data_IF_332038520806
#
_entry.id   IF_332038520806
#
_cell.length_a   1.000
_cell.length_b   1.000
_cell.length_c   1.000
_cell.angle_alpha   90.00
_cell.angle_beta   90.00
_cell.angle_gamma   90.00
#
_symmetry.space_group_name_H-M   'P 1'
#
loop_
_entity.id
_entity.type
_entity.pdbx_description
1 polymer ?
#
# COMPACT_ATOMS: atom_id res chain seq x y z
N UNK A 1 -7.34 -5.39 -67.94
CA UNK A 1 -6.71 -5.89 -68.68
C UNK A 1 -8.04 -6.70 -69.77
N UNK A 2 -7.95 -5.53 -71.15
CA UNK A 2 -8.99 -5.70 -71.63
C UNK A 2 -8.69 -7.18 -72.71
N UNK A 3 -9.92 -8.14 -72.60
CA UNK A 3 -9.84 -9.53 -73.29
C UNK A 3 -10.89 -9.56 -74.02
N UNK A 4 -11.16 -8.74 -75.34
CA UNK A 4 -12.14 -8.83 -76.03
C UNK A 4 -11.82 -8.70 -77.08
N UNK A 5 -11.06 -9.26 -77.76
CA UNK A 5 -10.87 -9.22 -79.04
C UNK A 5 -10.28 -10.40 -79.88
N UNK A 6 -10.94 -11.71 -80.25
CA UNK A 6 -10.65 -12.71 -81.12
C UNK A 6 -11.29 -13.87 -81.25
N UNK A 7 -12.93 -13.13 -81.09
CA UNK A 7 -13.94 -13.95 -81.32
C UNK A 7 -15.22 -13.09 -82.50
N UNK A 8 -14.67 -13.07 -83.79
CA UNK A 8 -15.14 -12.78 -84.82
C UNK A 8 -14.71 -13.03 -86.24
N UNK A 9 -14.46 -14.28 -86.37
CA UNK A 9 -14.79 -15.19 -87.86
C UNK A 9 -15.41 -16.40 -87.75
N UNK A 10 -16.39 -16.65 -87.55
CA UNK A 10 -17.02 -17.48 -87.64
C UNK A 10 -18.96 -17.35 -87.05
N UNK A 11 -19.30 -16.48 -89.07
CA UNK A 11 -20.28 -16.31 -88.97
C UNK A 11 -21.14 -17.58 -89.56
N UNK A 12 -21.25 -18.18 -88.60
CA UNK A 12 -22.83 -19.69 -89.12
C UNK A 12 -24.00 -18.61 -89.02
N UNK A 13 -24.23 -18.96 -90.41
CA UNK A 13 -25.78 -18.75 -90.83
C UNK A 13 -26.88 -19.07 -89.79
N UNK A 14 -27.63 -18.80 -89.39
CA UNK A 14 -28.76 -19.39 -88.58
C UNK A 14 -29.75 -19.83 -89.31
N UNK A 15 -30.03 -21.07 -89.55
CA UNK A 15 -31.41 -21.38 -89.88
C UNK A 15 -31.83 -23.13 -88.87
N UNK A 16 -32.97 -22.13 -87.49
CA UNK A 16 -33.73 -23.04 -87.42
C UNK A 16 -35.06 -23.20 -88.18
N UNK A 17 -35.73 -23.98 -88.56
CA UNK A 17 -36.31 -24.74 -88.72
C UNK A 17 -38.14 -24.12 -88.35
N UNK A 18 -38.98 -23.47 -89.84
CA UNK A 18 -40.36 -23.71 -89.76
C UNK A 18 -40.74 -24.83 -90.18
N UNK A 19 -41.86 -25.38 -89.25
CA UNK A 19 -42.48 -27.10 -89.40
C UNK A 19 -43.35 -26.52 -90.64
N UNK A 20 -43.18 -27.33 -91.98
CA UNK A 20 -44.33 -27.99 -92.29
C UNK A 20 -44.40 -29.66 -92.61
N UNK A 21 -45.92 -30.10 -92.36
CA UNK A 21 -46.10 -31.42 -93.14
C UNK A 21 -46.22 -31.77 -94.34
N UNK A 22 -45.90 -32.94 -94.46
CA UNK A 22 -46.40 -34.30 -95.23
C UNK A 22 -46.85 -33.81 -95.92
N UNK A 23 -46.78 -33.96 -97.70
CA UNK A 23 -47.13 -34.41 -99.25
C UNK A 23 -46.39 -34.01 -99.93
N UNK A 24 -46.27 -35.01 -100.99
CA UNK A 24 -46.84 -35.82 -101.56
C UNK A 24 -47.06 -35.46 -102.95
N UNK A 25 -45.87 -36.38 -103.83
CA UNK A 25 -46.08 -36.38 -105.20
C UNK A 25 -45.20 -35.82 -106.43
N UNK A 26 -44.09 -36.25 -106.95
CA UNK A 26 -43.87 -35.39 -108.22
C UNK A 26 -42.43 -36.05 -108.87
N UNK A 27 -42.43 -37.16 -109.71
CA UNK A 27 -41.65 -37.70 -110.20
C UNK A 27 -41.10 -37.10 -111.59
N UNK A 28 -39.51 -37.22 -111.98
CA UNK A 28 -39.29 -36.90 -113.45
C UNK A 28 -38.03 -36.47 -113.88
N UNK A 29 -36.58 -37.06 -114.42
CA UNK A 29 -36.25 -36.59 -115.02
C UNK A 29 -34.97 -35.57 -114.84
N UNK A 30 -34.06 -35.05 -115.45
CA UNK A 30 -33.59 -36.05 -117.20
C UNK A 30 -31.85 -35.74 -116.96
N UNK A 31 -31.24 -36.39 -117.58
CA UNK A 31 -29.73 -36.72 -117.97
C UNK A 31 -29.01 -35.51 -118.02
N UNK A 32 -27.78 -35.43 -118.12
CA UNK A 32 -26.76 -34.08 -118.68
C UNK A 32 -25.44 -34.42 -118.69
N UNK A 33 -24.62 -34.85 -119.13
CA UNK A 33 -23.21 -35.41 -119.25
C UNK A 33 -22.66 -33.59 -119.65
N UNK A 34 -21.10 -33.68 -118.44
CA UNK A 34 -20.19 -32.66 -118.05
C UNK A 34 -19.01 -33.28 -119.90
N UNK A 35 -18.42 -32.89 -120.03
CA UNK A 35 -17.85 -32.29 -121.28
C UNK A 35 -16.15 -32.75 -120.21
N UNK A 36 -15.12 -33.66 -120.74
CA UNK A 36 -13.92 -33.68 -120.07
C UNK A 36 -12.99 -32.40 -120.64
N UNK A 37 -13.08 -31.62 -119.63
CA UNK A 37 -11.77 -30.76 -119.99
C UNK A 37 -10.16 -31.33 -120.10
N UNK A 38 -9.26 -30.73 -121.26
CA UNK A 38 -8.07 -31.75 -120.66
C UNK A 38 -7.30 -30.40 -120.17
N UNK A 39 -7.16 -30.49 -118.62
CA UNK A 39 -6.44 -30.38 -117.95
C UNK A 39 -4.51 -30.19 -117.91
N UNK A 40 -3.79 -29.15 -117.70
CA UNK A 40 -2.81 -28.81 -118.21
C UNK A 40 -1.73 -29.43 -116.59
N UNK A 41 -1.27 -30.70 -116.69
CA UNK A 41 -0.61 -31.25 -115.86
C UNK A 41 0.33 -30.15 -115.01
N UNK A 42 0.90 -29.38 -115.71
CA UNK A 42 1.85 -28.19 -114.98
C UNK A 42 0.47 -27.69 -114.00
N UNK A 43 -0.55 -26.96 -114.42
CA UNK A 43 -1.59 -26.01 -113.71
C UNK A 43 -1.92 -26.94 -112.72
N UNK A 44 -1.92 -27.98 -112.71
CA UNK A 44 -2.24 -29.35 -112.00
C UNK A 44 -1.80 -29.51 -110.57
N UNK A 45 0.07 -29.56 -110.98
CA UNK A 45 0.94 -29.70 -110.00
C UNK A 45 0.79 -28.30 -109.23
N UNK A 46 0.76 -26.58 -109.71
CA UNK A 46 0.74 -26.11 -108.94
C UNK A 46 -0.35 -25.80 -108.03
N UNK A 47 -1.29 -26.16 -108.54
CA UNK A 47 -2.39 -25.91 -108.08
C UNK A 47 -2.60 -27.41 -106.22
N UNK A 48 -2.03 -28.47 -106.96
CA UNK A 48 -1.78 -29.53 -105.85
C UNK A 48 -0.95 -28.61 -104.60
N UNK A 49 0.04 -28.37 -104.96
CA UNK A 49 1.38 -27.43 -104.44
C UNK A 49 0.60 -26.07 -103.54
N UNK A 50 -0.44 -25.56 -103.97
CA UNK A 50 -1.19 -24.57 -103.18
C UNK A 50 -1.97 -25.37 -101.94
N UNK A 51 -2.94 -26.31 -102.60
CA UNK A 51 -3.43 -27.01 -101.76
C UNK A 51 -2.95 -27.76 -100.24
N UNK A 52 -1.55 -27.98 -100.76
CA UNK A 52 -0.68 -28.66 -100.00
C UNK A 52 -0.57 -27.41 -98.53
N UNK A 53 0.25 -26.20 -99.28
CA UNK A 53 0.49 -25.25 -98.72
C UNK A 53 -0.61 -24.89 -97.72
N UNK A 54 -2.18 -24.44 -97.57
CA UNK A 54 -3.13 -24.23 -97.74
C UNK A 54 -3.39 -25.59 -96.18
N UNK A 55 -3.24 -26.65 -96.52
CA UNK A 55 -3.59 -27.59 -96.23
C UNK A 55 -2.76 -27.66 -94.71
N UNK A 56 -1.32 -27.37 -95.31
CA UNK A 56 -0.29 -27.42 -93.96
C UNK A 56 -0.97 -25.84 -93.25
N UNK A 57 -0.78 -24.68 -93.59
CA UNK A 57 -1.21 -23.23 -92.49
C UNK A 57 -2.80 -23.78 -92.21
N UNK A 58 -3.67 -24.51 -92.65
CA UNK A 58 -4.35 -25.36 -91.41
C UNK A 58 -4.26 -26.17 -90.35
N UNK A 59 -3.17 -26.81 -90.71
CA UNK A 59 -2.66 -28.22 -89.35
C UNK A 59 -2.31 -27.11 -88.45
N UNK A 60 -1.23 -25.85 -88.55
CA UNK A 60 -0.68 -25.40 -87.67
C UNK A 60 -1.72 -24.31 -87.06
N UNK A 61 -2.70 -23.77 -87.87
CA UNK A 61 -3.67 -22.88 -87.02
C UNK A 61 -4.52 -24.13 -85.82
N UNK A 62 -4.91 -25.35 -86.17
CA UNK A 62 -5.45 -26.28 -85.28
C UNK A 62 -4.02 -26.69 -83.98
N UNK A 63 -3.26 -26.31 -84.32
CA UNK A 63 -2.23 -26.95 -83.21
C UNK A 63 -1.99 -26.44 -82.31
N UNK A 64 -2.02 -24.75 -82.80
CA UNK A 64 -2.19 -23.34 -82.06
C UNK A 64 -3.54 -23.28 -81.65
N UNK A 65 -4.72 -23.40 -81.83
CA UNK A 65 -5.58 -23.45 -81.10
C UNK A 65 -5.76 -25.02 -80.11
N UNK A 66 -5.27 -25.60 -80.37
CA UNK A 66 -5.29 -26.91 -79.34
C UNK A 66 -4.20 -26.78 -78.01
N UNK A 67 -3.28 -26.10 -78.44
CA UNK A 67 -2.50 -25.13 -77.25
C UNK A 67 -2.99 -24.45 -76.61
N UNK A 68 -3.93 -23.59 -76.90
CA UNK A 68 -4.48 -22.47 -76.20
C UNK A 68 -5.87 -23.31 -75.50
N UNK A 69 -6.14 -24.20 -75.93
CA UNK A 69 -7.40 -24.80 -75.42
C UNK A 69 -7.26 -25.95 -73.87
N UNK A 70 -5.72 -26.54 -74.04
CA UNK A 70 -4.96 -26.52 -73.50
C UNK A 70 -4.76 -25.77 -71.91
N UNK A 71 -4.44 -24.65 -72.46
CA UNK A 71 -4.28 -23.44 -71.87
C UNK A 71 -4.87 -23.35 -70.86
N UNK A 72 -6.39 -23.41 -71.31
CA UNK A 72 -7.54 -22.57 -70.72
C UNK A 72 -8.51 -23.98 -70.50
N UNK A 73 -7.71 -25.56 -70.34
CA UNK A 73 -8.24 -26.50 -69.48
C UNK A 73 -7.18 -26.32 -68.57
N UNK A 74 -6.50 -26.00 -67.88
CA UNK A 74 -5.09 -25.70 -66.93
C UNK A 74 -5.62 -24.23 -66.19
N UNK A 75 -6.22 -23.25 -66.49
CA UNK A 75 -6.46 -21.85 -66.16
C UNK A 75 -8.19 -22.66 -65.16
N UNK A 76 -8.77 -23.08 -66.04
CA UNK A 76 -9.95 -23.31 -65.53
C UNK A 76 -10.06 -24.76 -64.26
N UNK A 77 -8.93 -25.50 -64.22
CA UNK A 77 -8.51 -26.76 -63.02
C UNK A 77 -8.34 -25.74 -61.89
N UNK A 78 -7.07 -24.66 -62.32
CA UNK A 78 -6.80 -23.91 -60.94
C UNK A 78 -7.69 -22.90 -60.47
N UNK A 79 -8.38 -22.82 -61.07
CA UNK A 79 -9.77 -21.86 -60.93
C UNK A 79 -11.08 -22.52 -59.78
N UNK A 80 -10.97 -23.65 -60.49
CA UNK A 80 -11.83 -25.01 -59.85
C UNK A 80 -11.08 -24.96 -58.15
N UNK A 81 -10.01 -25.72 -57.91
CA UNK A 81 -9.44 -25.72 -57.16
C UNK A 81 -9.43 -24.43 -55.80
N UNK A 82 -8.97 -23.36 -56.49
CA UNK A 82 -9.05 -22.19 -55.56
C UNK A 82 -10.17 -21.84 -55.27
N UNK A 83 -11.26 -22.41 -55.82
CA UNK A 83 -13.27 -21.69 -55.62
C UNK A 83 -13.36 -22.80 -54.45
N UNK A 84 -12.91 -23.96 -54.58
CA UNK A 84 -13.04 -25.19 -53.62
C UNK A 84 -12.34 -24.68 -52.33
N UNK A 85 -11.19 -24.34 -52.30
CA UNK A 85 -10.28 -23.53 -51.04
C UNK A 85 -10.91 -22.63 -50.30
N UNK A 86 -11.90 -21.49 -51.29
CA UNK A 86 -12.48 -20.49 -50.39
C UNK A 86 -13.66 -20.77 -49.97
N UNK A 87 -14.26 -22.05 -50.57
CA UNK A 87 -15.44 -22.76 -49.78
C UNK A 87 -15.32 -23.27 -48.70
N UNK A 88 -14.28 -24.29 -48.56
CA UNK A 88 -13.45 -24.86 -46.97
C UNK A 88 -13.40 -23.45 -46.36
N UNK A 89 -12.62 -22.63 -46.70
CA UNK A 89 -11.91 -21.42 -45.67
C UNK A 89 -13.47 -20.68 -45.21
N UNK A 90 -14.49 -20.69 -46.31
CA UNK A 90 -15.73 -20.30 -45.89
C UNK A 90 -16.17 -21.41 -44.60
N UNK A 91 -16.69 -22.18 -44.64
CA UNK A 91 -17.05 -23.18 -43.84
C UNK A 91 -16.44 -23.36 -42.86
N UNK A 92 -15.05 -23.25 -42.63
CA UNK A 92 -14.25 -22.99 -41.58
C UNK A 92 -14.96 -21.81 -40.72
N UNK A 93 -14.48 -20.38 -41.93
CA UNK A 93 -14.80 -19.22 -41.04
C UNK A 93 -16.37 -19.54 -40.49
N UNK A 94 -17.60 -19.91 -40.68
CA UNK A 94 -18.87 -20.45 -40.40
C UNK A 94 -19.26 -20.93 -39.00
N UNK A 95 -17.99 -21.84 -39.22
CA UNK A 95 -18.16 -23.03 -37.92
C UNK A 95 -17.86 -22.15 -36.64
N UNK A 96 -16.40 -21.11 -36.83
CA UNK A 96 -16.26 -20.20 -35.91
C UNK A 96 -16.92 -19.15 -35.15
N UNK A 97 -17.46 -18.73 -36.66
CA UNK A 97 -18.71 -17.59 -36.27
C UNK A 97 -19.98 -18.47 -35.30
N UNK A 98 -20.23 -18.99 -35.57
CA UNK A 98 -21.43 -20.29 -34.67
C UNK A 98 -20.86 -20.17 -33.14
N UNK A 99 -19.68 -20.80 -33.17
CA UNK A 99 -18.74 -20.60 -31.96
C UNK A 99 -19.19 -19.65 -31.01
N UNK A 100 -18.69 -18.41 -31.74
CA UNK A 100 -18.70 -17.43 -30.77
C UNK A 100 -20.11 -16.92 -30.34
N UNK A 101 -21.27 -17.06 -31.60
CA UNK A 101 -22.51 -16.87 -31.10
C UNK A 101 -22.93 -17.43 -29.84
N UNK A 102 -22.69 -18.69 -29.76
CA UNK A 102 -23.08 -19.52 -28.91
C UNK A 102 -22.57 -19.36 -27.16
N UNK A 103 -21.08 -19.04 -27.44
CA UNK A 103 -20.51 -18.24 -26.46
C UNK A 103 -20.89 -16.68 -25.72
N UNK A 104 -21.54 -15.77 -26.60
CA UNK A 104 -21.85 -14.76 -26.67
C UNK A 104 -23.23 -14.95 -25.98
N UNK A 105 -24.57 -15.93 -26.60
CA UNK A 105 -25.41 -16.52 -25.33
C UNK A 105 -24.98 -16.68 -23.85
N UNK A 106 -24.51 -17.98 -23.71
CA UNK A 106 -23.60 -18.53 -22.06
C UNK A 106 -23.23 -16.96 -21.73
N UNK A 107 -22.49 -16.33 -21.86
CA UNK A 107 -22.05 -14.77 -21.40
C UNK A 107 -23.17 -14.00 -20.96
N UNK A 108 -24.26 -13.94 -21.68
CA UNK A 108 -25.28 -13.08 -21.23
C UNK A 108 -25.79 -13.69 -20.49
N UNK A 109 -26.21 -15.43 -20.83
CA UNK A 109 -26.81 -16.11 -19.36
C UNK A 109 -26.02 -15.73 -18.12
N UNK A 110 -25.03 -15.67 -18.03
CA UNK A 110 -23.73 -15.86 -16.85
C UNK A 110 -24.29 -14.22 -16.14
N UNK A 111 -24.58 -13.45 -17.07
CA UNK A 111 -24.89 -11.94 -16.56
C UNK A 111 -26.08 -11.73 -15.93
N UNK A 112 -27.02 -11.99 -16.76
CA UNK A 112 -28.44 -12.38 -16.02
C UNK A 112 -28.70 -12.82 -14.96
N UNK A 113 -27.86 -13.96 -14.40
CA UNK A 113 -27.54 -14.64 -13.27
C UNK A 113 -27.07 -13.67 -12.12
N UNK A 114 -26.16 -13.10 -12.68
CA UNK A 114 -25.27 -12.51 -11.31
C UNK A 114 -26.22 -10.97 -11.31
N UNK A 115 -26.67 -10.60 -12.16
CA UNK A 115 -27.57 -9.39 -11.88
C UNK A 115 -28.26 -9.47 -10.59
N UNK A 116 -29.42 -11.03 -11.58
CA UNK A 116 -30.04 -11.66 -10.22
C UNK A 116 -29.51 -11.37 -8.65
N UNK A 117 -28.49 -12.24 -8.46
CA UNK A 117 -27.98 -12.38 -7.81
C UNK A 117 -27.76 -10.96 -6.52
N UNK A 118 -27.18 -10.15 -7.17
CA UNK A 118 -26.24 -8.48 -6.60
C UNK A 118 -27.44 -8.02 -6.62
N UNK A 119 -29.08 -8.30 -6.90
CA UNK A 119 -29.90 -7.44 -6.65
C UNK A 119 -30.57 -8.15 -5.44
N UNK A 120 -30.43 -9.59 -5.16
CA UNK A 120 -30.62 -10.27 -3.76
C UNK A 120 -29.96 -10.08 -2.54
N UNK A 121 -28.35 -9.67 -2.68
CA UNK A 121 -27.28 -8.99 -2.07
C UNK A 121 -27.44 -7.88 -1.61
N UNK A 122 -27.67 -7.06 -2.72
CA UNK A 122 -28.52 -5.52 -2.34
C UNK A 122 -29.75 -5.44 -1.06
N UNK A 123 -30.45 -6.47 -1.27
CA UNK A 123 -31.88 -6.31 -0.89
C UNK A 123 -30.92 -6.66 0.73
N UNK A 124 -30.64 -7.45 0.68
CA UNK A 124 -30.33 -8.62 1.77
C UNK A 124 -28.92 -7.38 2.90
N UNK A 125 -28.06 -6.73 1.98
CA UNK A 125 -28.00 -5.71 2.84
C UNK A 125 -28.07 -4.37 3.40
N UNK A 126 -29.43 -4.04 2.39
CA UNK A 126 -30.33 -2.82 2.86
C UNK A 126 -31.55 -3.50 4.48
N UNK A 127 -31.70 -4.83 4.22
CA UNK A 127 -32.52 -4.94 5.59
C UNK A 127 -31.32 -4.63 6.68
N UNK A 128 -30.13 -5.49 6.42
CA UNK A 128 -29.47 -5.46 7.46
C UNK A 128 -28.89 -4.25 7.94
N UNK A 129 -28.55 -2.85 7.26
CA UNK A 129 -28.30 -1.76 7.52
C UNK A 129 -29.59 -0.97 8.07
N UNK A 130 -30.49 -1.39 7.67
CA UNK A 130 -32.05 -0.89 8.39
C UNK A 130 -31.91 -1.64 9.71
N UNK A 131 -31.23 -2.88 10.38
CA UNK A 131 -31.69 -3.80 11.52
C UNK A 131 -30.15 -2.66 12.45
N UNK A 132 -29.25 -2.30 11.64
CA UNK A 132 -28.29 -1.81 12.42
C UNK A 132 -28.79 -0.67 12.90
N UNK A 133 -29.36 0.43 11.78
CA UNK A 133 -29.91 1.70 12.52
C UNK A 133 -30.80 1.42 13.58
N UNK A 134 -31.73 0.37 13.69
CA UNK A 134 -32.67 0.81 15.02
C UNK A 134 -31.77 0.13 16.18
N UNK A 135 -30.80 -1.04 15.70
CA UNK A 135 -30.29 -0.98 17.52
C UNK A 135 -29.22 -0.21 17.47
N UNK A 136 -28.90 0.45 16.68
CA UNK A 136 -27.91 2.16 16.84
C UNK A 136 -28.94 3.10 17.44
N UNK A 137 -30.17 3.37 16.97
CA UNK A 137 -31.00 4.45 17.87
C UNK A 137 -31.31 3.68 19.40
N UNK A 138 -31.37 2.24 19.35
CA UNK A 138 -31.65 2.10 21.17
C UNK A 138 -30.75 2.05 21.68
N UNK A 139 -29.63 1.64 21.40
CA UNK A 139 -28.20 1.97 22.15
C UNK A 139 -28.02 3.35 22.85
N UNK A 140 -28.47 4.64 21.97
CA UNK A 140 -28.31 5.64 22.08
C UNK A 140 -29.19 5.94 23.30
N UNK A 141 -31.10 5.56 23.32
CA UNK A 141 -31.83 5.90 24.09
C UNK A 141 -31.62 5.08 25.40
N UNK A 142 -30.79 3.79 25.38
CA UNK A 142 -30.73 3.11 26.65
C UNK A 142 -29.37 4.22 27.18
N UNK A 143 -28.20 4.49 26.62
CA UNK A 143 -27.30 5.12 26.79
C UNK A 143 -27.69 6.52 27.44
N UNK A 144 -28.83 7.38 27.00
CA UNK A 144 -29.43 8.44 27.87
C UNK A 144 -30.29 8.45 28.90
N UNK A 145 -30.61 7.32 28.95
CA UNK A 145 -31.60 6.51 29.77
C UNK A 145 -30.41 6.85 31.37
N UNK A 146 -29.15 6.01 30.70
CA UNK A 146 -28.33 5.63 31.81
C UNK A 146 -27.97 6.65 32.53
N UNK A 147 -27.21 7.72 31.13
CA UNK A 147 -26.63 9.10 31.75
C UNK A 147 -27.93 9.64 32.98
N UNK A 148 -29.23 10.18 32.35
CA UNK A 148 -30.32 10.49 33.44
C UNK A 148 -30.07 9.71 34.66
N UNK A 149 -30.22 8.75 34.64
CA UNK A 149 -30.26 7.91 35.97
C UNK A 149 -28.73 8.25 36.89
N UNK A 150 -27.35 8.29 36.23
CA UNK A 150 -26.21 8.70 36.97
C UNK A 150 -26.53 10.21 37.27
N UNK A 151 -27.14 11.20 36.60
CA UNK A 151 -27.41 12.11 37.53
C UNK A 151 -27.93 12.23 38.65
N UNK A 152 -29.18 11.51 38.43
CA UNK A 152 -30.30 11.39 39.91
C UNK A 152 -29.10 10.96 40.69
N UNK A 153 -28.35 9.85 40.69
CA UNK A 153 -27.52 9.22 41.68
C UNK A 153 -26.77 10.51 42.17
N UNK A 154 -25.79 11.21 41.46
CA UNK A 154 -24.97 12.33 42.11
C UNK A 154 -25.65 13.23 43.10
N UNK A 155 -27.28 13.72 42.29
CA UNK A 155 -27.88 14.51 43.33
C UNK A 155 -28.38 13.96 44.69
N UNK A 156 -29.10 12.69 44.28
CA UNK A 156 -29.45 11.78 45.83
C UNK A 156 -27.62 11.91 47.01
N UNK A 157 -26.90 11.69 46.12
CA UNK A 157 -25.65 11.33 46.85
C UNK A 157 -24.90 12.81 47.17
N UNK A 158 -25.29 14.13 46.52
CA UNK A 158 -24.77 14.97 47.07
C UNK A 158 -25.86 15.52 48.27
N UNK A 159 -27.10 15.24 48.26
CA UNK A 159 -27.90 15.64 49.44
C UNK A 159 -27.55 14.33 50.48
N UNK A 160 -27.67 13.46 50.09
CA UNK A 160 -26.79 12.48 51.46
C UNK A 160 -25.27 12.66 52.46
N UNK A 161 -24.64 13.98 51.52
CA UNK A 161 -23.52 13.97 52.08
C UNK A 161 -24.23 15.77 52.55
N UNK A 162 -24.78 16.38 52.54
CA UNK A 162 -26.10 17.84 52.63
C UNK A 162 -26.11 16.95 54.36
N UNK A 163 -26.83 15.93 53.90
CA UNK A 163 -27.59 15.72 55.48
C UNK A 163 -26.67 14.97 56.31
N UNK A 164 -25.55 14.43 56.06
CA UNK A 164 -24.50 14.07 56.84
C UNK A 164 -23.81 15.29 57.65
N UNK A 165 -23.58 16.43 56.74
CA UNK A 165 -23.03 17.82 57.24
C UNK A 165 -23.89 18.60 58.12
N UNK A 166 -24.90 18.07 58.26
CA UNK A 166 -26.27 18.82 58.60
C UNK A 166 -26.55 18.23 60.50
N UNK A 167 -26.19 16.91 60.43
CA UNK A 167 -26.61 16.15 61.62
C UNK A 167 -25.16 16.05 62.37
N UNK A 168 -24.09 16.11 61.56
CA UNK A 168 -22.83 15.95 62.43
C UNK A 168 -22.77 16.91 63.23
N UNK A 169 -23.08 16.57 65.02
CA UNK A 169 -22.18 17.23 65.61
C UNK A 169 -21.02 16.51 66.12
N UNK A 170 -19.69 16.67 65.68
CA UNK A 170 -18.43 16.11 66.25
C UNK A 170 -17.19 17.32 66.40
N UNK A 171 -16.48 17.12 67.12
CA UNK A 171 -16.07 17.95 68.35
C UNK A 171 -14.05 17.82 66.72
N UNK A 172 -13.50 19.56 67.05
CA UNK A 172 -11.87 19.91 66.74
C UNK A 172 -11.17 18.19 66.52
N UNK A 173 -10.94 18.00 65.17
CA UNK A 173 -9.79 17.59 64.69
C UNK A 173 -8.90 17.69 63.77
N UNK A 174 -7.60 18.73 64.53
CA UNK A 174 -6.56 18.65 64.18
C UNK A 174 -6.71 18.90 62.08
N UNK A 175 -5.88 20.29 61.91
CA UNK A 175 -5.71 20.93 60.19
C UNK A 175 -4.40 20.43 59.79
N UNK A 176 -4.20 19.11 59.35
CA UNK A 176 -3.61 18.39 58.22
C UNK A 176 -3.77 17.89 57.31
N UNK A 177 -3.33 18.12 56.22
CA UNK A 177 -3.36 17.81 54.67
C UNK A 177 -4.99 18.91 54.22
N UNK A 178 -4.67 19.92 53.97
CA UNK A 178 -5.26 20.30 52.54
C UNK A 178 -5.07 19.96 51.68
N UNK A 179 -5.47 19.17 51.04
CA UNK A 179 -5.52 18.83 49.41
C UNK A 179 -5.29 19.95 48.43
N UNK A 180 -4.03 20.27 48.46
CA UNK A 180 -3.50 21.32 47.52
C UNK A 180 -4.00 21.61 45.88
N UNK A 181 -5.51 22.16 45.79
CA UNK A 181 -6.13 21.76 44.05
C UNK A 181 -5.37 22.32 43.76
N UNK A 182 -3.96 23.28 43.48
CA UNK A 182 -2.74 23.75 42.76
C UNK A 182 -1.85 22.93 42.77
N UNK A 183 -1.72 21.90 42.88
CA UNK A 183 -0.24 20.73 42.83
C UNK A 183 -0.91 20.34 41.12
N UNK A 184 0.05 20.39 40.27
CA UNK A 184 0.29 19.87 39.01
C UNK A 184 0.17 18.41 38.89
N UNK A 185 -0.66 18.14 38.03
CA UNK A 185 -1.33 16.42 38.30
C UNK A 185 -0.14 16.19 37.79
N UNK A 186 0.15 14.33 38.40
CA UNK A 186 1.29 13.40 38.26
C UNK A 186 2.02 13.29 37.09
N UNK A 187 2.97 13.42 37.65
CA UNK A 187 3.50 13.75 35.60
C UNK A 187 3.22 11.87 35.47
N UNK A 188 3.16 11.58 34.20
CA UNK A 188 2.72 10.59 33.60
C UNK A 188 3.61 9.69 33.07
N UNK A 189 4.24 8.63 33.27
CA UNK A 189 5.37 7.72 32.52
C UNK A 189 4.93 7.30 31.05
N UNK A 190 5.66 7.43 30.39
CA UNK A 190 5.74 6.71 28.91
C UNK A 190 6.89 6.47 28.57
N UNK A 191 6.45 5.78 27.55
CA UNK A 191 7.72 5.22 26.73
C UNK A 191 7.45 5.67 25.32
N UNK A 192 8.49 6.01 24.26
CA UNK A 192 8.02 6.08 22.91
C UNK A 192 8.88 5.32 21.83
N UNK A 193 8.01 4.60 21.07
CA UNK A 193 8.84 4.28 19.87
C UNK A 193 8.68 5.43 18.04
N UNK A 194 9.82 5.18 17.50
CA UNK A 194 9.98 6.22 16.50
C UNK A 194 10.37 5.21 15.41
N UNK A 195 9.89 5.14 14.33
CA UNK A 195 10.00 4.30 13.50
C UNK A 195 10.20 4.95 11.85
N UNK A 196 11.37 4.72 11.33
CA UNK A 196 11.32 5.21 9.96
C UNK A 196 10.55 4.54 8.72
N UNK A 197 9.85 4.26 8.57
CA UNK A 197 8.98 3.69 7.43
C UNK A 197 8.89 3.92 6.35
N UNK A 198 9.98 4.51 5.89
CA UNK A 198 10.68 4.23 4.53
C UNK A 198 11.82 3.49 4.16
N UNK A 199 12.96 2.91 5.74
CA UNK A 199 13.53 2.25 5.26
C UNK A 199 13.30 1.13 6.17
N UNK A 200 12.16 0.48 7.58
CA UNK A 200 11.79 -0.78 7.70
C UNK A 200 10.55 -1.25 6.76
N UNK A 201 10.28 -2.20 6.49
CA UNK A 201 9.51 -3.34 6.21
C UNK A 201 8.58 -4.04 7.02
N UNK A 202 7.30 -4.30 7.15
CA UNK A 202 7.06 -4.67 7.87
C UNK A 202 6.64 -6.43 7.69
N UNK A 203 6.51 -7.08 8.63
CA UNK A 203 6.64 -8.81 8.59
C UNK A 203 5.47 -9.34 7.69
N UNK A 204 6.04 -10.65 6.89
CA UNK A 204 5.34 -10.62 5.69
C UNK A 204 3.86 -11.11 5.97
N UNK A 205 3.48 -11.67 6.86
CA UNK A 205 1.94 -11.73 7.14
C UNK A 205 0.95 -10.53 7.94
N UNK A 206 2.06 -9.60 8.27
CA UNK A 206 1.29 -8.31 8.32
C UNK A 206 1.04 -7.64 6.86
N UNK A 207 2.20 -7.88 5.87
CA UNK A 207 2.16 -7.18 4.68
C UNK A 207 2.06 -8.24 3.32
N UNK A 208 0.96 -9.24 3.74
CA UNK A 208 0.37 -10.27 3.02
C UNK A 208 -0.60 -10.90 3.36
N UNK A 209 -1.81 -10.09 3.09
CA UNK A 209 -3.00 -10.98 3.25
C UNK A 209 -3.33 -12.39 2.79
N UNK A 210 -2.70 -13.23 2.63
CA UNK A 210 -2.66 -14.87 2.14
C UNK A 210 -4.31 -15.28 2.32
N UNK A 211 -4.97 -14.51 2.23
CA UNK A 211 -6.53 -15.09 1.94
C UNK A 211 -6.53 -15.75 0.28
N UNK A 212 -6.93 -16.92 0.35
CA UNK A 212 -6.82 -17.61 -0.95
C UNK A 212 -8.32 -17.02 -1.70
N UNK A 213 -8.03 -16.55 -3.31
CA UNK A 213 -9.00 -16.17 -4.38
C UNK A 213 -9.97 -17.27 -3.90
N UNK A 214 -11.16 -16.16 -3.73
CA UNK A 214 -12.34 -16.73 -3.85
C UNK A 214 -13.10 -17.25 -2.44
N UNK A 215 -12.17 -17.04 -1.38
CA UNK A 215 -13.07 -16.73 -0.20
C UNK A 215 -12.85 -15.04 -0.18
N UNK A 216 -14.15 -15.17 0.28
CA UNK A 216 -14.51 -13.47 0.65
C UNK A 216 -13.65 -12.49 1.69
N UNK A 217 -14.21 -11.79 0.83
CA UNK A 217 -13.76 -10.39 2.36
C UNK A 217 -14.60 -10.85 3.58
N UNK A 218 -14.08 -11.94 3.97
CA UNK A 218 -14.60 -12.57 5.34
C UNK A 218 -13.50 -13.38 6.12
N UNK A 219 -12.02 -13.72 5.78
CA UNK A 219 -11.06 -13.84 7.10
C UNK A 219 -11.28 -12.49 7.95
N UNK A 220 -12.92 -12.32 8.15
CA UNK A 220 -13.03 -11.79 9.63
C UNK A 220 -12.33 -12.48 10.46
N UNK A 221 -11.01 -11.25 10.37
CA UNK A 221 -9.74 -11.47 11.86
C UNK A 221 -11.13 -10.60 12.88
N UNK A 222 -11.09 -11.56 13.64
CA UNK A 222 -12.93 -11.33 14.85
C UNK A 222 -12.61 -10.67 15.61
N UNK A 223 -11.14 -9.65 15.83
CA UNK A 223 -10.85 -8.64 15.95
C UNK A 223 -11.09 -7.59 15.44
N UNK A 224 -11.38 -7.61 14.18
CA UNK A 224 -11.19 -5.80 13.42
C UNK A 224 -9.86 -5.51 12.94
N UNK A 225 -9.28 -6.13 13.01
CA UNK A 225 -7.92 -5.57 12.62
C UNK A 225 -7.32 -6.26 11.65
N UNK A 226 -7.57 -5.20 10.42
CA UNK A 226 -6.62 -5.21 8.93
C UNK A 226 -5.09 -5.05 9.12
N UNK A 227 -4.10 -5.48 8.57
CA UNK A 227 -2.84 -5.32 8.67
C UNK A 227 -2.03 -4.32 9.51
N UNK A 228 -2.72 -2.92 9.05
CA UNK A 228 -2.20 -1.76 10.35
C UNK A 228 -2.27 -1.66 11.31
N UNK A 229 -3.57 -2.27 11.86
CA UNK A 229 -3.68 -2.66 13.46
C UNK A 229 -3.46 -3.47 13.97
N UNK A 230 -3.00 -4.79 13.42
CA UNK A 230 -1.59 -5.94 13.62
C UNK A 230 -0.59 -5.05 13.92
N UNK A 231 0.02 -4.52 12.78
CA UNK A 231 1.57 -3.98 13.33
C UNK A 231 1.60 -3.39 14.10
N UNK A 232 0.09 -2.05 14.48
CA UNK A 232 -0.17 -1.51 16.02
C UNK A 232 -0.02 -2.27 17.36
N UNK A 233 -0.75 -3.16 17.08
CA UNK A 233 -1.03 -4.28 18.24
C UNK A 233 0.31 -5.13 19.07
N UNK A 234 1.02 -5.33 17.40
CA UNK A 234 2.70 -5.89 18.12
C UNK A 234 3.77 -5.14 18.35
N UNK A 235 3.85 -4.04 17.94
CA UNK A 235 4.24 -3.06 18.71
C UNK A 235 4.22 -2.89 20.00
N UNK A 236 2.88 -2.83 20.80
CA UNK A 236 2.27 -2.29 21.94
C UNK A 236 2.75 -3.69 22.20
N UNK A 237 2.72 -4.59 22.22
CA UNK A 237 3.00 -6.05 22.48
C UNK A 237 4.34 -6.53 23.11
N UNK A 238 5.55 -6.05 21.88
CA UNK A 238 6.49 -6.20 22.07
C UNK A 238 7.30 -5.30 23.14
N UNK A 239 6.42 -3.93 23.13
CA UNK A 239 6.79 -2.58 24.15
C UNK A 239 6.95 -3.13 25.70
N UNK A 240 5.24 -3.67 25.69
CA UNK A 240 4.71 -4.30 27.35
C UNK A 240 5.73 -5.53 27.47
N UNK A 241 6.10 -6.08 26.74
CA UNK A 241 6.87 -7.34 27.05
C UNK A 241 8.60 -6.56 27.74
N UNK A 242 8.59 -5.79 26.68
CA UNK A 242 10.28 -5.07 27.36
C UNK A 242 9.94 -4.10 28.39
N UNK A 243 8.86 -3.59 29.07
CA UNK A 243 8.41 -2.48 30.07
C UNK A 243 8.78 -3.93 31.51
N UNK A 244 7.94 -5.13 31.01
CA UNK A 244 7.79 -6.11 32.15
C UNK A 244 9.05 -6.84 32.43
N UNK A 245 9.84 -6.98 31.54
CA UNK A 245 11.42 -7.48 31.59
C UNK A 245 12.38 -6.61 32.28
N UNK A 246 11.85 -5.46 32.30
CA UNK A 246 12.88 -4.37 33.02
C UNK A 246 13.00 -4.14 34.38
N UNK A 247 12.56 -5.11 35.63
CA UNK A 247 12.27 -5.23 37.05
C UNK A 247 11.82 -4.02 37.54
N UNK A 248 11.01 -2.72 37.07
CA UNK A 248 10.29 -1.81 37.85
C UNK A 248 11.12 -0.97 37.25
N UNK A 249 12.49 -0.64 36.86
CA UNK A 249 12.68 0.67 36.68
C UNK A 249 11.96 1.22 35.69
N UNK A 250 11.08 1.13 34.49
CA UNK A 250 10.03 1.62 33.70
C UNK A 250 9.18 1.35 34.69
N UNK A 251 8.32 2.15 34.91
CA UNK A 251 6.38 1.77 35.41
C UNK A 251 5.54 0.97 34.65
N UNK A 252 5.26 -0.15 35.25
CA UNK A 252 4.12 -0.97 34.29
C UNK A 252 3.23 -0.08 33.89
N UNK A 253 2.62 1.24 34.64
CA UNK A 253 1.44 2.02 34.14
C UNK A 253 2.08 3.16 32.84
N UNK A 254 3.38 2.89 32.77
CA UNK A 254 3.83 3.75 31.19
C UNK A 254 3.24 3.70 30.29
N UNK A 255 2.61 4.83 29.56
CA UNK A 255 1.98 4.85 28.32
C UNK A 255 3.07 4.56 26.88
N UNK A 256 2.15 3.65 25.98
CA UNK A 256 3.42 3.38 25.17
C UNK A 256 2.78 4.82 23.99
N UNK A 257 3.77 5.45 23.59
CA UNK A 257 3.67 6.53 22.23
C UNK A 257 4.47 5.70 20.69
N UNK A 258 4.00 5.92 19.70
CA UNK A 258 4.49 5.31 18.46
C UNK A 258 4.04 6.14 17.39
N UNK A 259 5.08 6.12 16.27
CA UNK A 259 5.05 7.41 15.51
C UNK A 259 5.95 6.64 14.37
N UNK A 260 5.20 6.49 13.35
CA UNK A 260 5.88 5.82 12.27
C UNK A 260 5.82 7.45 11.11
N UNK A 261 7.12 7.49 10.96
CA UNK A 261 7.49 8.13 10.11
C UNK A 261 7.55 7.73 8.51
N UNK A 262 6.88 7.80 7.31
CA UNK A 262 6.59 7.45 5.75
C UNK A 262 6.74 8.70 5.49
N UNK A 263 7.13 9.04 4.04
CA UNK A 263 6.82 9.60 2.65
C UNK A 263 5.85 9.03 2.10
N UNK A 264 4.61 9.40 2.09
CA UNK A 264 3.90 8.87 0.98
C UNK A 264 3.54 9.15 -0.61
N UNK A 265 4.61 10.38 -0.86
CA UNK A 265 5.20 10.72 -2.00
C UNK A 265 6.17 10.03 -2.59
N UNK A 266 7.45 9.76 -2.05
CA UNK A 266 8.66 9.51 -2.36
C UNK A 266 8.40 7.62 -2.67
N UNK A 267 7.35 6.97 -2.87
CA UNK A 267 7.17 6.00 -3.11
C UNK A 267 6.12 5.37 -4.26
N UNK A 268 6.37 4.63 -5.21
CA UNK A 268 5.43 4.76 -6.14
C UNK A 268 4.47 3.86 -5.47
N UNK A 269 2.70 4.42 -6.08
CA UNK A 269 1.74 3.26 -5.23
C UNK A 269 1.99 2.22 -5.15
N UNK A 270 2.95 1.09 -5.57
CA UNK A 270 3.11 0.05 -5.45
C UNK A 270 4.73 -0.38 -5.17
N UNK A 271 5.34 0.11 -4.11
CA UNK A 271 6.40 -0.39 -3.42
C UNK A 271 6.05 -0.24 -1.82
N UNK A 272 5.08 -1.06 -1.56
CA UNK A 272 5.04 -1.73 -0.71
C UNK A 272 5.57 -3.55 -1.87
N UNK A 273 6.46 -3.54 -2.24
CA UNK A 273 6.39 -4.58 -3.46
C UNK A 273 6.22 -6.07 -3.08
N UNK A 274 6.20 -5.98 -1.76
CA UNK A 274 5.53 -7.61 -1.10
C UNK A 274 4.31 -7.47 -1.77
N UNK A 275 3.25 -6.97 -1.69
CA UNK A 275 2.35 -7.17 -2.40
C UNK A 275 1.46 -7.09 -3.39
N UNK A 276 3.05 -6.73 -4.43
CA UNK A 276 2.92 -7.35 -6.02
C UNK A 276 3.08 -8.64 -6.72
N UNK A 277 3.00 -9.64 -5.66
CA UNK A 277 3.14 -11.23 -6.25
C UNK A 277 1.87 -11.99 -5.90
N UNK A 278 0.64 -11.51 -5.24
CA UNK A 278 -0.41 -12.24 -5.21
C UNK A 278 -1.72 -11.34 -5.23
N UNK A 279 -2.19 -11.90 -6.11
CA UNK A 279 -3.52 -11.46 -6.46
C UNK A 279 -4.23 -9.93 -6.34
N UNK A 280 -5.58 -9.73 -6.17
CA UNK A 280 -6.16 -8.52 -6.59
C UNK A 280 -6.59 -7.56 -5.73
N UNK A 281 -5.97 -8.03 -4.50
CA UNK A 281 -6.08 -6.95 -2.92
C UNK A 281 -5.27 -6.59 -2.69
N UNK A 282 -4.31 -5.64 -3.42
CA UNK A 282 -3.44 -4.78 -2.97
C UNK A 282 -3.88 -3.33 -1.82
N UNK A 283 -3.85 -3.28 -0.73
CA UNK A 283 -4.12 -2.56 0.55
C UNK A 283 -3.38 -1.18 0.04
N UNK A 284 -3.79 0.12 0.37
CA UNK A 284 -2.76 1.38 -0.09
C UNK A 284 -2.20 1.79 1.36
N UNK A 285 -1.16 2.18 1.35
CA UNK A 285 -0.28 2.87 2.37
C UNK A 285 -1.16 3.75 3.34
N UNK A 286 -1.94 4.43 2.52
CA UNK A 286 -3.17 5.50 3.31
C UNK A 286 -4.18 4.51 4.15
N UNK A 287 -4.32 3.41 3.81
CA UNK A 287 -5.44 2.66 4.23
C UNK A 287 -4.91 1.78 5.77
N UNK A 288 -3.15 1.50 5.45
CA UNK A 288 -2.69 0.58 6.44
C UNK A 288 -2.34 1.76 7.46
N UNK A 289 -2.43 3.11 7.24
CA UNK A 289 -2.21 4.58 8.08
C UNK A 289 -3.03 4.53 8.52
N UNK A 290 -4.31 4.56 8.32
CA UNK A 290 -5.99 4.61 8.64
C UNK A 290 -5.78 3.67 9.81
N UNK A 291 -6.19 2.12 9.44
CA UNK A 291 -6.24 0.94 10.66
C UNK A 291 -4.92 1.44 11.80
N UNK A 292 -4.01 1.36 11.25
CA UNK A 292 -2.54 1.71 12.26
C UNK A 292 -3.28 2.90 13.38
N UNK A 293 -3.64 3.92 12.85
CA UNK A 293 -4.26 4.46 13.78
C UNK A 293 -5.07 4.86 14.54
N UNK A 294 -5.99 4.31 14.08
CA UNK A 294 -7.42 4.54 14.92
C UNK A 294 -7.58 2.81 15.29
N UNK A 295 -6.08 2.29 15.76
CA UNK A 295 -6.16 1.15 16.39
C UNK A 295 -5.71 1.37 17.92
N UNK A 296 -5.20 2.49 17.92
CA UNK A 296 -4.25 2.64 19.78
C UNK A 296 -4.23 4.17 19.80
N UNK A 297 -4.94 4.66 20.58
CA UNK A 297 -5.22 6.37 21.09
C UNK A 297 -3.46 7.20 20.67
N UNK A 298 -2.09 6.49 20.85
CA UNK A 298 -1.13 7.17 20.66
C UNK A 298 -0.28 6.33 19.90
N UNK A 299 -0.65 5.57 18.88
CA UNK A 299 -0.39 4.84 17.79
C UNK A 299 -0.67 6.21 16.43
N UNK A 300 0.91 6.61 15.85
CA UNK A 300 0.12 7.62 14.69
C UNK A 300 1.18 6.85 13.53
N UNK A 301 0.54 7.10 12.72
CA UNK A 301 1.29 7.42 10.67
C UNK A 301 1.39 8.37 10.28
N UNK A 302 2.69 9.24 10.20
CA UNK A 302 2.70 10.55 9.54
C UNK A 302 2.95 10.38 7.87
N UNK A 303 2.47 11.07 7.57
CA UNK A 303 2.84 11.09 6.12
C UNK A 303 3.92 12.75 6.38
N UNK A 304 5.19 12.52 6.18
CA UNK A 304 6.34 13.11 6.12
C UNK A 304 6.71 14.35 4.92
N UNK A 305 5.75 13.88 4.37
CA UNK A 305 5.38 15.39 3.15
C UNK A 305 6.36 15.20 1.96
N UNK A 306 6.82 16.04 1.20
CA UNK A 306 7.63 15.61 0.05
C UNK A 306 8.84 15.87 0.44
N UNK A 307 9.94 15.00 0.01
CA UNK A 307 11.57 15.33 -0.21
C UNK A 307 12.18 14.24 0.86
N UNK A 308 13.58 14.10 0.05
CA UNK A 308 14.53 12.95 0.62
C UNK A 308 14.76 12.82 2.32
N UNK A 309 14.60 13.81 3.00
CA UNK A 309 15.65 13.93 4.43
C UNK A 309 14.16 14.25 5.19
N UNK A 310 12.73 14.22 5.05
CA UNK A 310 11.75 14.73 5.85
C UNK A 310 11.75 13.95 7.33
N UNK A 311 11.59 12.53 6.24
CA UNK A 311 11.23 11.31 7.96
C UNK A 311 11.82 11.82 8.92
N UNK A 312 13.60 12.20 8.48
CA UNK A 312 15.07 11.80 9.01
C UNK A 312 14.80 13.40 10.07
N UNK A 313 14.58 14.06 9.78
CA UNK A 313 14.27 15.44 10.57
C UNK A 313 13.33 15.49 11.20
N UNK A 314 12.17 14.74 11.18
CA UNK A 314 11.04 14.63 12.12
C UNK A 314 11.70 13.64 13.19
N UNK A 315 12.28 12.46 12.89
CA UNK A 315 12.43 11.31 13.77
C UNK A 315 13.23 12.16 14.71
N UNK A 316 14.42 12.75 14.23
CA UNK A 316 16.06 13.89 15.00
C UNK A 316 15.08 14.93 15.93
N UNK A 317 14.29 15.54 15.06
CA UNK A 317 13.81 16.28 16.59
C UNK A 317 12.71 15.69 17.55
N UNK A 318 11.78 14.67 16.80
CA UNK A 318 11.08 13.68 18.32
C UNK A 318 12.09 13.11 18.79
N UNK A 319 13.17 12.29 18.95
CA UNK A 319 14.68 11.73 19.32
C UNK A 319 14.89 12.88 20.41
N UNK A 320 15.36 14.08 19.90
CA UNK A 320 15.96 14.68 21.00
C UNK A 320 14.70 15.18 22.40
N UNK A 321 13.51 15.84 21.64
CA UNK A 321 12.27 16.12 22.20
C UNK A 321 12.17 14.86 23.29
N UNK A 322 11.99 13.75 23.11
CA UNK A 322 11.66 12.39 23.76
C UNK A 322 12.95 12.21 25.09
N UNK A 323 13.94 12.55 24.56
CA UNK A 323 15.03 12.06 25.06
C UNK A 323 15.51 12.46 26.57
N UNK A 324 15.37 14.18 26.03
CA UNK A 324 15.13 15.16 27.07
C UNK A 324 14.39 15.64 27.98
N UNK A 325 13.22 14.86 27.64
CA UNK A 325 11.86 14.39 28.59
C UNK A 325 12.01 13.59 29.73
N UNK A 326 12.33 14.00 31.26
CA UNK A 326 12.16 13.06 32.45
C UNK A 326 11.41 12.20 32.50
N UNK A 327 9.93 12.24 31.73
CA UNK A 327 8.90 11.37 31.84
C UNK A 327 8.93 9.79 31.07
N UNK A 328 9.93 10.44 30.06
CA UNK A 328 10.15 9.20 28.85
C UNK A 328 11.54 8.65 29.04
N UNK A 329 10.72 7.12 30.07
CA UNK A 329 11.74 5.92 30.51
C UNK A 329 12.16 5.66 29.36
N UNK A 330 11.91 5.27 28.27
CA UNK A 330 12.70 4.27 27.25
C UNK A 330 12.12 5.11 25.45
N UNK A 331 13.38 4.59 24.91
CA UNK A 331 12.97 5.31 23.50
C UNK A 331 13.98 4.33 22.69
N UNK A 332 12.67 4.11 22.10
CA UNK A 332 12.65 2.34 21.26
C UNK A 332 13.06 3.86 19.48
N UNK A 333 14.42 3.27 18.85
CA UNK A 333 14.57 3.75 17.59
C UNK A 333 14.84 2.84 16.57
N UNK A 334 13.40 2.32 15.64
CA UNK A 334 14.04 1.54 14.50
C UNK A 334 14.12 2.57 13.50
N UNK A 335 15.54 3.03 13.42
CA UNK A 335 16.39 3.96 12.21
C UNK A 335 17.04 3.82 12.30
N UNK A 336 17.56 2.34 12.44
CA UNK A 336 18.69 1.89 12.64
C UNK A 336 19.76 1.20 11.49
N UNK A 337 19.03 1.32 10.43
CA UNK A 337 19.67 1.37 8.56
C UNK A 337 20.51 2.10 7.67
N UNK A 338 20.37 3.60 8.45
CA UNK A 338 20.67 4.69 7.68
C UNK A 338 22.24 4.92 8.86
N UNK A 339 23.36 5.14 8.59
CA UNK A 339 23.92 5.74 8.89
C UNK A 339 23.91 7.10 9.41
N UNK A 340 22.75 7.90 8.63
CA UNK A 340 22.17 9.26 8.87
C UNK A 340 21.96 9.82 10.07
N UNK A 341 21.57 8.96 10.44
CA UNK A 341 21.10 8.60 12.27
C UNK A 341 22.24 8.58 12.98
N UNK A 342 23.64 8.17 12.60
CA UNK A 342 24.70 7.69 13.41
C UNK A 342 25.58 8.96 14.37
N UNK A 343 25.53 10.39 13.80
CA UNK A 343 25.79 11.16 14.45
C UNK A 343 25.16 12.12 15.49
N UNK A 344 23.48 11.85 15.44
CA UNK A 344 22.71 11.95 16.66
C UNK A 344 22.97 11.25 17.91
N UNK A 345 22.89 10.08 17.58
CA UNK A 345 23.13 8.99 18.73
C UNK A 345 24.35 9.13 19.17
N UNK A 346 25.60 9.30 18.60
CA UNK A 346 26.85 9.30 19.13
C UNK A 346 27.09 10.47 20.42
N UNK A 347 26.60 11.61 19.74
CA UNK A 347 26.60 12.39 21.05
C UNK A 347 26.33 11.60 22.44
N UNK A 348 25.27 11.19 22.41
CA UNK A 348 24.48 10.41 23.84
C UNK A 348 25.69 8.75 24.21
N UNK A 349 26.28 8.50 23.37
CA UNK A 349 26.84 7.87 23.62
C UNK A 349 28.27 7.22 24.86
N UNK A 350 28.38 8.14 25.38
CA UNK A 350 29.33 8.77 26.67
C UNK A 350 28.04 9.26 27.83
N UNK A 351 27.20 9.77 27.60
CA UNK A 351 26.08 9.74 28.78
C UNK A 351 25.53 9.09 29.12
N UNK A 352 25.75 8.34 30.20
CA UNK A 352 24.67 6.98 31.13
C UNK A 352 23.51 7.11 31.52
N UNK A 353 22.96 8.08 31.58
CA UNK A 353 21.42 8.31 31.39
C UNK A 353 20.69 7.93 29.73
N UNK A 354 21.22 8.88 29.22
CA UNK A 354 20.78 8.76 28.15
C UNK A 354 20.76 7.58 27.05
N UNK A 355 21.89 6.65 27.21
CA UNK A 355 22.39 5.22 26.67
C UNK A 355 21.41 4.02 27.55
N UNK A 356 21.14 4.53 28.93
CA UNK A 356 20.20 3.31 29.17
C UNK A 356 18.53 3.95 28.79
N UNK A 357 18.40 4.61 28.58
CA UNK A 357 17.11 5.02 27.84
C UNK A 357 16.89 4.83 26.09
N UNK A 358 18.02 4.84 25.51
CA UNK A 358 17.43 4.49 24.08
C UNK A 358 17.83 3.05 23.78
N UNK A 359 17.08 2.45 23.08
CA UNK A 359 16.76 1.19 22.93
C UNK A 359 16.67 1.19 20.91
N UNK A 360 17.88 0.43 20.19
CA UNK A 360 17.83 0.34 18.76
C UNK A 360 17.14 -0.75 18.64
N UNK A 361 15.70 -0.82 17.38
CA UNK A 361 15.12 -1.86 16.62
C UNK A 361 15.52 -2.49 15.76
N UNK A 362 16.54 -3.31 15.52
CA UNK A 362 17.11 -3.61 14.70
C UNK A 362 16.74 -5.11 13.96
N UNK A 363 16.15 -4.62 12.08
CA UNK A 363 15.15 -5.47 11.62
C UNK A 363 16.02 -7.18 11.29
N UNK A 364 16.95 -6.96 12.42
CA UNK A 364 18.13 -8.17 12.18
C UNK A 364 19.76 -7.79 11.45
N UNK A 365 19.87 -6.62 11.24
CA UNK A 365 20.86 -5.89 11.67
C UNK A 365 21.05 -4.49 11.80
N UNK A 366 22.02 -3.62 11.88
CA UNK A 366 22.63 -2.12 12.08
C UNK A 366 23.54 -1.55 10.80
N UNK A 367 23.53 -0.27 11.11
CA UNK A 367 24.26 0.26 10.07
C UNK A 367 25.53 0.34 11.07
N UNK A 368 26.71 0.31 9.88
CA UNK A 368 27.89 -0.09 10.92
C UNK A 368 28.79 1.02 11.71
N UNK A 369 28.16 2.35 11.28
CA UNK A 369 28.59 3.01 12.42
C UNK A 369 27.64 3.26 13.95
N UNK A 370 26.15 2.91 13.54
CA UNK A 370 25.52 3.10 14.60
C UNK A 370 25.95 1.67 15.44
N UNK A 371 26.62 0.73 15.08
CA UNK A 371 26.86 -0.56 15.67
C UNK A 371 28.22 -0.20 16.78
N UNK A 372 29.31 0.63 16.27
CA UNK A 372 30.34 0.82 16.95
C UNK A 372 29.77 1.94 18.20
N UNK A 373 28.73 2.33 17.96
CA UNK A 373 27.91 2.93 19.74
C UNK A 373 27.63 2.15 20.73
N UNK A 374 27.54 0.85 20.60
CA UNK A 374 27.32 0.05 21.28
C UNK A 374 26.51 0.23 22.32
N UNK A 375 25.31 0.67 22.08
CA UNK A 375 23.22 0.69 21.85
C UNK A 375 22.75 -0.27 22.45
N UNK A 376 21.84 -0.28 23.58
CA UNK A 376 21.17 -1.30 23.37
C UNK A 376 20.02 -1.70 22.42
N UNK A 377 20.70 -2.70 21.91
CA UNK A 377 19.41 -3.68 20.54
C UNK A 377 18.76 -4.67 20.73
N UNK A 378 17.83 -4.44 20.38
CA UNK A 378 16.54 -5.32 20.22
C UNK A 378 15.92 -5.58 18.90
N UNK A 379 15.26 -7.10 18.47
CA UNK A 379 14.42 -7.31 17.04
C UNK A 379 12.98 -7.70 17.78
N UNK A 380 12.31 -7.32 17.09
CA UNK A 380 10.86 -7.63 16.32
C UNK A 380 10.82 -8.35 15.42
N UNK A 381 10.56 -9.80 15.14
CA UNK A 381 10.39 -10.63 14.10
C UNK A 381 9.09 -10.49 13.94
N UNK A 382 8.18 -10.39 14.91
CA UNK A 382 6.94 -10.47 14.30
C UNK A 382 6.45 -9.09 14.05
N UNK A 383 7.32 -7.97 14.25
CA UNK A 383 6.84 -6.56 13.51
C UNK A 383 7.19 -6.35 12.24
N UNK A 384 8.92 -6.53 12.33
CA UNK A 384 9.42 -6.18 10.97
C UNK A 384 9.52 -7.71 10.60
N UNK A 385 10.07 -7.35 9.08
CA UNK A 385 10.73 -8.29 8.05
C UNK A 385 12.34 -8.08 8.45
N UNK A 386 12.71 -9.94 9.32
CA UNK A 386 13.87 -9.92 9.29
C UNK A 386 14.79 -9.08 7.86
N UNK A 387 15.60 -8.67 8.10
CA UNK A 387 16.59 -8.01 6.95
C UNK A 387 18.28 -8.89 7.34
N UNK A 388 18.88 -9.14 5.68
CA UNK A 388 20.00 -9.33 6.14
C UNK A 388 21.28 -8.65 5.36
N UNK A 389 22.20 -8.25 5.76
CA UNK A 389 23.10 -6.71 5.05
C UNK A 389 23.52 -7.46 3.98
N UNK A 390 23.48 -6.19 2.89
CA UNK A 390 24.39 -7.20 1.75
C UNK A 390 25.78 -7.45 1.99
N UNK A 391 26.22 -8.51 0.97
CA UNK A 391 27.46 -9.67 1.22
C UNK A 391 28.66 -8.67 1.60
N UNK A 392 28.95 -7.46 1.05
CA UNK A 392 30.17 -6.80 1.21
C UNK A 392 29.96 -5.69 2.99
N UNK A 393 28.68 -5.90 3.10
CA UNK A 393 28.31 -5.47 4.23
C UNK A 393 28.36 -6.43 5.70
N UNK A 394 28.02 -7.52 5.06
CA UNK A 394 27.82 -8.39 6.25
C UNK A 394 29.29 -9.08 6.99
N UNK A 395 29.94 -9.16 5.92
CA UNK A 395 31.57 -9.55 6.27
C UNK A 395 32.02 -8.33 7.08
N UNK A 396 31.76 -7.15 7.33
CA UNK A 396 32.56 -6.25 7.98
C UNK A 396 31.50 -6.14 9.27
N UNK A 397 30.26 -6.26 8.82
CA UNK A 397 28.82 -6.28 10.00
C UNK A 397 29.29 -6.96 11.10
N UNK A 398 30.05 -8.46 10.55
CA UNK A 398 30.10 -9.70 11.45
C UNK A 398 31.18 -9.13 12.40
N UNK A 399 32.03 -8.62 11.54
CA UNK A 399 33.69 -8.44 12.14
C UNK A 399 33.77 -7.74 13.24
N UNK A 400 32.80 -6.47 12.95
CA UNK A 400 32.62 -5.68 14.03
C UNK A 400 31.75 -5.94 15.24
N UNK A 401 30.56 -6.48 14.98
CA UNK A 401 29.77 -7.59 15.98
C UNK A 401 30.85 -8.30 17.19
N UNK A 402 31.97 -9.06 16.57
CA UNK A 402 32.82 -9.91 17.31
C UNK A 402 33.47 -8.89 18.13
N UNK A 403 33.75 -7.63 17.83
CA UNK A 403 34.78 -7.05 18.41
C UNK A 403 33.95 -6.03 19.50
N UNK A 404 32.53 -5.49 19.24
CA UNK A 404 32.22 -5.21 20.15
C UNK A 404 31.80 -6.49 21.13
N UNK A 405 30.99 -7.59 20.96
CA UNK A 405 31.17 -8.45 21.84
C UNK A 405 32.21 -8.73 22.37
N UNK A 406 34.10 -8.69 22.20
CA UNK A 406 34.91 -8.62 23.05
C UNK A 406 35.17 -7.55 23.66
N UNK A 407 35.05 -6.43 23.32
CA UNK A 407 35.11 -5.21 24.34
C UNK A 407 33.99 -5.04 25.35
N UNK A 408 32.85 -5.67 25.18
CA UNK A 408 31.94 -5.73 26.42
C UNK A 408 32.42 -7.00 27.27
N UNK A 409 32.80 -8.14 27.38
CA UNK A 409 33.45 -9.46 28.10
C UNK A 409 34.32 -8.43 28.41
N UNK A 410 35.73 -7.54 27.76
CA UNK A 410 36.69 -7.34 28.43
C UNK A 410 36.25 -6.26 29.73
N UNK A 411 35.75 -5.22 29.13
CA UNK A 411 34.76 -4.61 30.20
C UNK A 411 33.87 -4.58 31.54
N UNK A 412 33.24 -5.88 31.32
CA UNK A 412 32.70 -6.82 32.32
C UNK A 412 34.04 -7.56 33.02
N UNK A 413 34.91 -7.70 32.33
CA UNK A 413 36.13 -8.85 33.31
C UNK A 413 37.02 -8.02 34.58
N UNK A 414 37.20 -6.24 33.76
CA UNK A 414 37.60 -5.54 34.54
C UNK A 414 36.88 -5.01 35.72
N UNK A 415 35.47 -5.30 35.66
CA UNK A 415 34.68 -4.60 37.03
C UNK A 415 34.66 -5.91 38.16
N UNK A 416 35.14 -7.29 37.64
CA UNK A 416 35.00 -8.20 38.58
C UNK A 416 36.31 -8.83 39.04
N UNK A 417 37.28 -8.57 38.69
CA UNK A 417 38.55 -8.78 39.54
C UNK A 417 38.62 -8.55 40.76
N UNK A 418 39.14 -9.06 42.17
CA UNK A 418 38.85 -8.62 43.15
C UNK A 418 40.36 -8.75 43.72
N UNK A 419 40.76 -7.63 43.99
CA UNK A 419 42.35 -7.04 44.27
C UNK A 419 42.60 -7.71 45.55
N UNK A 420 43.24 -8.51 45.38
CA UNK A 420 44.08 -9.25 46.93
C UNK A 420 45.51 -9.13 46.71
N UNK A 421 45.83 -8.51 47.66
CA UNK A 421 47.47 -8.19 48.55
C UNK A 421 48.29 -7.15 47.02
N UNK A 422 48.99 -6.36 47.50
CA UNK A 422 49.00 -5.80 49.20
C UNK A 422 50.50 -4.69 48.77
N UNK A 423 50.39 -3.32 49.40
CA UNK A 423 51.33 -2.47 50.00
C UNK A 423 51.31 -0.73 49.51
N UNK A 424 50.78 -0.59 50.53
CA UNK A 424 50.42 1.20 51.07
C UNK A 424 52.28 1.37 51.02
N UNK A 425 52.15 2.69 50.02
CA UNK A 425 51.68 3.89 51.31
C UNK A 425 51.32 5.15 50.18
N UNK A 426 49.65 5.56 50.72
CA UNK A 426 49.21 6.96 50.55
C UNK A 426 49.27 8.03 49.14
N UNK A 427 48.16 8.36 49.26
CA UNK A 427 47.49 9.73 49.23
C UNK A 427 46.45 9.32 49.79
N UNK A 428 45.76 9.77 50.72
CA UNK A 428 44.67 10.10 51.43
C UNK A 428 43.80 11.16 50.70
N UNK A 429 42.57 11.07 49.92
CA UNK A 429 41.60 11.92 50.01
C UNK A 429 40.47 11.40 50.22
N UNK A 430 39.31 11.60 51.54
CA UNK A 430 38.77 10.48 51.79
C UNK A 430 37.66 10.60 51.43
N UNK A 431 35.94 9.80 52.10
CA UNK A 431 34.94 9.38 51.32
C UNK A 431 33.90 10.80 51.73
N UNK A 432 34.27 11.77 51.64
CA UNK A 432 33.61 13.05 52.40
C UNK A 432 33.13 13.60 51.38
N UNK A 433 33.34 13.25 49.69
CA UNK A 433 33.13 13.95 48.09
C UNK A 433 32.02 13.50 47.48
N UNK A 434 31.75 12.25 47.99
CA UNK A 434 30.02 11.99 47.49
C UNK A 434 28.90 12.26 48.31
N UNK A 435 29.29 12.86 49.69
CA UNK A 435 28.16 13.24 50.58
C UNK A 435 28.13 15.00 50.37
N UNK A 436 28.90 15.26 49.27
CA UNK A 436 28.35 16.71 49.13
C UNK A 436 28.21 16.70 47.71
N UNK A 437 27.54 15.68 46.85
CA UNK A 437 26.80 15.38 45.83
C UNK A 437 25.58 16.08 45.85
N UNK A 438 25.14 16.87 45.58
CA UNK A 438 23.42 17.36 46.13
C UNK A 438 22.72 16.34 45.36
N UNK A 439 21.40 15.60 46.49
CA UNK A 439 20.39 14.48 45.88
C UNK A 439 19.87 15.46 45.15
N UNK A 440 19.69 15.57 43.37
CA UNK A 440 19.38 16.46 42.80
C UNK A 440 17.48 16.14 42.59
N UNK A 441 16.97 17.13 43.26
CA UNK A 441 15.53 16.82 43.27
C UNK A 441 14.90 17.65 42.51
N UNK A 442 14.71 16.75 41.61
CA UNK A 442 13.54 17.20 40.30
C UNK A 442 13.00 18.92 41.04
N UNK A 443 11.70 18.13 41.87
CA UNK A 443 10.91 19.19 42.35
C UNK A 443 11.55 20.02 42.43
N UNK A 444 12.69 20.66 43.55
CA UNK A 444 13.45 21.59 43.36
C UNK A 444 13.91 22.16 42.52
N UNK A 445 14.41 21.99 41.63
CA UNK A 445 14.61 22.21 40.08
C UNK A 445 13.67 23.30 39.33
N UNK A 446 12.27 22.72 39.35
CA UNK A 446 11.39 23.19 38.93
C UNK A 446 10.82 24.45 39.55
N UNK A 447 10.69 24.27 40.81
CA UNK A 447 10.65 25.75 41.17
C UNK A 447 11.31 26.76 41.20
N UNK A 448 12.54 26.49 41.38
CA UNK A 448 13.48 27.48 40.54
C UNK A 448 13.72 28.35 39.44
N UNK A 449 13.00 27.54 38.59
CA UNK A 449 13.01 27.77 36.91
C UNK A 449 11.91 28.99 36.74
N UNK A 450 10.70 28.80 37.98
CA UNK A 450 9.69 29.06 37.53
C UNK A 450 9.67 30.55 37.95
N UNK A 451 10.78 30.84 38.74
CA UNK A 451 10.72 32.00 39.29
C UNK A 451 11.80 33.29 38.32
N UNK A 452 11.96 32.50 37.13
CA UNK A 452 13.06 33.24 36.59
C UNK A 452 13.07 33.63 35.32
N UNK A 453 11.59 33.60 34.64
CA UNK A 453 11.55 34.28 33.45
C UNK A 453 10.75 35.30 33.38
N UNK A 454 10.65 36.92 33.13
CA UNK A 454 9.61 37.73 33.00
C UNK A 454 9.15 37.98 32.13
N UNK A 455 7.75 37.55 32.05
CA UNK A 455 6.77 38.11 30.63
C UNK A 455 5.86 39.08 30.89
N UNK A 456 6.73 40.41 30.75
CA UNK A 456 6.10 41.92 31.34
C UNK A 456 5.08 41.56 29.63
N UNK A 457 3.89 41.21 30.20
CA UNK A 457 2.35 41.89 29.67
C UNK A 457 2.37 42.86 29.98
N UNK A 458 2.50 44.25 29.14
CA UNK A 458 2.05 45.47 29.42
C UNK A 458 0.57 45.17 29.86
N UNK A 459 -0.01 45.36 30.42
CA UNK A 459 -1.96 45.75 30.64
C UNK A 459 -1.47 46.98 30.79
N UNK A 460 -3.05 47.73 30.07
CA UNK A 460 -3.15 49.25 29.52
C UNK A 460 -3.60 49.52 31.20
N UNK A 461 -2.95 51.03 31.84
CA UNK A 461 -3.15 51.68 32.81
C UNK A 461 -4.45 52.66 32.30
N UNK A 462 -5.47 52.19 32.18
CA UNK A 462 -6.94 53.14 32.11
C UNK A 462 -8.35 53.05 32.42
N UNK A 463 -8.42 52.49 33.94
CA UNK A 463 -9.55 52.61 34.70
C UNK A 463 -9.06 52.81 36.33
N UNK A 464 -10.53 53.17 36.72
CA UNK A 464 -9.97 52.99 38.47
C UNK A 464 -9.38 53.48 39.41
N UNK A 465 -9.17 54.86 39.71
CA UNK A 465 -9.35 55.44 40.37
C UNK A 465 -10.97 55.89 41.14
N UNK A 466 -11.21 55.34 42.25
CA UNK A 466 -12.24 56.19 43.31
C UNK A 466 -12.36 55.56 44.25
N UNK A 467 -12.66 56.22 45.42
CA UNK A 467 -13.36 56.04 46.56
C UNK A 467 -11.92 55.25 47.82
N UNK A 468 -11.45 55.95 48.71
CA UNK A 468 -12.03 56.27 49.69
C UNK A 468 -11.43 57.47 50.49
N UNK A 469 -12.76 57.99 50.77
CA UNK A 469 -12.84 59.74 51.40
C UNK A 469 -12.35 58.97 52.80
N UNK A 470 -11.38 59.61 53.45
CA UNK A 470 -11.20 60.39 55.07
C UNK A 470 -11.42 61.88 55.62
N UNK A 471 -12.42 62.03 56.51
CA UNK A 471 -12.75 63.22 56.81
C UNK A 471 -12.03 63.92 57.71
N UNK A 472 -11.59 65.55 57.01
CA UNK A 472 -10.81 66.03 57.92
C UNK A 472 -11.54 67.03 59.05
N UNK A 473 -10.70 67.05 60.14
CA UNK A 473 -11.09 67.93 61.37
C UNK A 473 -9.75 68.90 61.40
N UNK A 474 -9.93 70.31 61.13
CA UNK A 474 -8.85 70.89 61.44
C UNK A 474 -9.38 71.13 63.31
N UNK A 475 -8.32 72.23 64.43
CA UNK A 475 -8.19 73.13 63.89
C UNK A 475 -6.66 73.55 64.78
N UNK A 476 -6.26 74.89 65.21
CA UNK A 476 -6.07 75.92 64.47
C UNK A 476 -4.46 76.59 65.33
N UNK A 477 -4.11 77.73 63.77
CA UNK A 477 -3.53 78.53 64.35
C UNK A 477 -2.11 78.54 64.93
N UNK A 478 -0.99 79.43 64.32
CA UNK A 478 -0.17 80.13 64.56
C UNK A 478 1.01 80.62 64.63
N UNK A 479 1.42 81.47 63.77
CA UNK A 479 2.39 82.21 64.20
C UNK A 479 3.63 82.35 62.65
N UNK A 480 3.70 83.93 62.17
CA UNK A 480 4.07 84.58 60.92
C UNK A 480 5.24 84.42 60.43
#
# INVERSE_FOLDING_TARGET
>A
MSLSSWISAFRSKAIPLESTEANGTGSASEDGQTPVEHIDFATLADRVEELRYELDRARDMCEQANVEFDRYRIEIHRLKCTLDAERDASAKAHKLLMREIDRTKELQNREKNLQISLRRETLSNSQLQARLNTETASLKAMTKHARTQEEKLIDTQLELEYLKCTTSVEPPLDPTVALDQHAPLPAQPFVVVLVDGDAYQWAPDISNNNCPPGAVSACNNFDGSGPGAMAATRIRNEVTKYILSQQGTIPVTAKIVTRVFCNFSSRPPGLMTNFRKSGPAVLSLGEFAVQFTEKLPLFDFFDAGRGKERADDKIRENFHLFLSTPNCHALFVAACLDNGFARMLEQYSDHPLARRKIVLVSPGYVALEIQRLCLEEIEWPNVFAKRVPPPDVAVKYAREKVKVQNQRARAQRSVSMPVVGGGIPTSNVHPKLLDMVPAWNVNAAMMRASSGVGFRVALNRAALESRDVMETIEPPDEID
#
